data_IF_650159741267
#
_entry.id   IF_650159741267
#
_cell.length_a   1.000
_cell.length_b   1.000
_cell.length_c   1.000
_cell.angle_alpha   90.00
_cell.angle_beta   90.00
_cell.angle_gamma   90.00
#
_symmetry.space_group_name_H-M   'P 1'
#
loop_
_entity.id
_entity.type
_entity.pdbx_description
1 polymer ?
#
# COMPACT_ATOMS: atom_id res chain seq x y z
N UNK A 1 13.94 -9.75 -7.79
CA UNK A 1 13.29 -9.28 -9.03
C UNK A 1 11.98 -8.47 -7.60
N UNK A 2 11.63 -7.23 -8.60
CA UNK A 2 10.36 -6.85 -7.87
C UNK A 2 9.13 -7.54 -7.85
N UNK A 3 8.45 -7.52 -7.02
CA UNK A 3 8.18 -8.79 -6.41
C UNK A 3 6.60 -8.45 -5.79
N UNK A 4 5.57 -8.81 -5.37
CA UNK A 4 4.72 -8.59 -4.49
C UNK A 4 3.65 -9.44 -4.09
N UNK A 5 3.40 -10.26 -2.94
CA UNK A 5 2.67 -11.51 -2.65
C UNK A 5 1.53 -10.84 -1.60
N UNK A 6 0.27 -11.62 -1.71
CA UNK A 6 -0.90 -11.19 -1.04
C UNK A 6 -0.60 -11.15 0.63
N UNK A 7 0.58 -11.49 1.31
CA UNK A 7 0.94 -11.91 2.57
C UNK A 7 1.64 -10.45 2.60
N UNK A 8 2.39 -9.43 1.89
CA UNK A 8 2.56 -8.66 1.76
C UNK A 8 2.24 -6.99 1.72
N UNK A 9 0.51 -7.00 1.72
CA UNK A 9 -0.10 -6.20 2.22
C UNK A 9 -1.01 -6.57 3.17
N UNK A 10 -0.94 -5.77 3.90
CA UNK A 10 -1.79 -5.53 5.07
C UNK A 10 -3.06 -4.49 5.31
N UNK A 11 -3.95 -4.33 5.69
CA UNK A 11 -4.92 -3.20 5.97
C UNK A 11 -5.43 -3.75 7.16
N UNK A 12 -5.88 -2.11 7.35
CA UNK A 12 -6.52 -1.64 8.75
C UNK A 12 -7.66 -0.50 8.57
N UNK A 13 -8.62 -0.73 9.52
CA UNK A 13 -8.95 -1.95 10.60
C UNK A 13 -9.59 -3.44 10.17
N UNK A 14 -9.00 -4.59 9.66
CA UNK A 14 -9.47 -5.45 9.28
C UNK A 14 -10.70 -5.95 10.41
N UNK A 15 -11.79 -7.25 10.31
CA UNK A 15 -11.93 -7.53 9.26
C UNK A 15 -12.79 -7.43 8.27
N UNK A 16 -13.73 -6.12 8.53
CA UNK A 16 -14.76 -5.58 7.50
C UNK A 16 -14.66 -4.47 7.74
N UNK A 17 -14.34 -3.41 6.53
CA UNK A 17 -14.20 -1.95 6.58
C UNK A 17 -16.09 -1.41 5.90
N UNK A 18 -16.22 -0.37 6.41
CA UNK A 18 -17.63 0.07 6.55
C UNK A 18 -17.86 1.51 5.52
N UNK A 19 -18.70 1.74 5.03
CA UNK A 19 -18.83 3.25 4.65
C UNK A 19 -18.24 4.66 5.85
N UNK A 20 -17.38 5.46 4.87
CA UNK A 20 -16.95 6.51 5.78
C UNK A 20 -15.78 6.07 6.77
N UNK A 21 -14.99 4.56 6.91
CA UNK A 21 -13.63 4.01 7.39
C UNK A 21 -12.57 4.97 6.86
N UNK A 22 -11.31 5.41 7.78
CA UNK A 22 -10.45 5.19 7.02
C UNK A 22 -10.08 4.01 7.66
N UNK A 23 -9.38 3.78 6.41
CA UNK A 23 -8.38 2.60 5.85
C UNK A 23 -6.91 2.65 5.86
N UNK A 24 -6.03 2.20 6.36
CA UNK A 24 -4.70 2.25 5.91
C UNK A 24 -4.40 0.72 5.31
N UNK A 25 -3.84 1.18 4.11
CA UNK A 25 -2.86 0.30 3.35
C UNK A 25 -1.38 -0.13 3.60
N UNK A 26 -0.64 -1.10 4.00
CA UNK A 26 0.90 -0.99 3.90
C UNK A 26 0.88 -2.29 2.97
N UNK A 27 2.37 -1.42 2.11
CA UNK A 27 2.80 -2.79 0.91
C UNK A 27 3.78 -2.64 1.66
N UNK A 28 4.59 -3.80 1.57
CA UNK A 28 5.70 -4.64 1.35
C UNK A 28 6.69 -5.56 0.73
N UNK A 29 6.58 -4.78 -0.61
CA UNK A 29 6.87 -5.43 -1.64
C UNK A 29 8.50 -5.78 -1.36
N UNK A 30 8.67 -7.10 -2.15
CA UNK A 30 10.44 -7.65 -2.60
C UNK A 30 11.08 -6.45 -3.32
N UNK A 31 12.07 -5.44 -2.67
CA UNK A 31 12.55 -4.59 -3.56
C UNK A 31 14.04 -4.99 -3.73
N UNK A 32 14.09 -5.18 -5.30
CA UNK A 32 15.60 -5.87 -5.45
C UNK A 32 16.90 -4.33 -5.14
N UNK A 33 17.67 -5.07 -4.87
CA UNK A 33 19.13 -3.64 -4.31
C UNK A 33 19.77 -3.01 -5.31
N UNK A 34 19.53 -3.21 -6.59
CA UNK A 34 19.91 -2.43 -7.52
C UNK A 34 18.13 -1.29 -7.59
N UNK A 35 16.80 -1.46 -7.36
CA UNK A 35 16.32 -0.59 -7.67
C UNK A 35 15.88 0.52 -6.55
N UNK A 36 16.07 1.50 -6.22
CA UNK A 36 15.82 2.67 -5.46
C UNK A 36 14.39 2.63 -5.23
N UNK A 37 13.87 2.27 -3.73
CA UNK A 37 12.17 2.35 -3.15
C UNK A 37 11.38 3.40 -3.53
N UNK A 38 12.15 4.76 -3.82
CA UNK A 38 11.53 6.05 -4.35
C UNK A 38 11.01 5.99 -5.72
N UNK A 39 11.40 5.13 -6.72
CA UNK A 39 11.35 5.24 -7.94
C UNK A 39 10.44 3.97 -8.33
N UNK A 40 9.95 3.37 -7.12
CA UNK A 40 8.67 2.72 -7.10
C UNK A 40 7.17 3.15 -7.17
N UNK A 41 6.45 3.07 -8.21
CA UNK A 41 4.97 3.39 -8.15
C UNK A 41 4.25 2.38 -7.75
N UNK A 42 3.63 3.19 -6.68
CA UNK A 42 2.35 1.82 -5.95
C UNK A 42 1.09 2.55 -6.48
N UNK A 43 0.19 1.74 -7.00
CA UNK A 43 -1.23 2.34 -7.33
C UNK A 43 -1.80 0.92 -7.01
N UNK A 44 -3.36 1.72 -6.30
CA UNK A 44 -4.06 0.70 -5.23
C UNK A 44 -5.69 1.37 -6.40
N UNK A 45 -6.36 -0.46 -6.54
CA UNK A 45 -7.48 -0.13 -7.59
C UNK A 45 -8.40 -0.77 -6.40
N UNK A 46 -9.59 -0.05 -6.82
CA UNK A 46 -10.83 -1.20 -5.95
C UNK A 46 -11.65 -0.76 -7.34
N UNK A 47 -12.53 -2.09 -7.98
CA UNK A 47 -13.67 -1.83 -8.42
C UNK A 47 -12.91 -1.14 -10.06
N UNK A 48 -11.54 -1.34 -10.36
CA UNK A 48 -11.31 -0.86 -11.41
C UNK A 48 -10.60 1.10 -11.50
N UNK A 49 -10.95 1.21 -10.71
CA UNK A 49 -10.66 2.49 -10.19
C UNK A 49 -9.47 2.75 -9.66
N UNK A 50 -8.72 4.06 -10.17
CA UNK A 50 -7.22 3.87 -9.39
C UNK A 50 -7.89 5.14 -8.00
N UNK A 51 -7.88 4.26 -6.50
CA UNK A 51 -8.12 4.67 -5.05
C UNK A 51 -6.81 5.57 -4.89
N UNK A 52 -5.35 5.11 -5.04
CA UNK A 52 -4.49 5.79 -4.51
C UNK A 52 -3.28 5.78 -5.45
N UNK A 53 -2.29 6.38 -5.59
CA UNK A 53 -1.34 6.34 -5.82
C UNK A 53 -0.19 7.35 -5.15
N UNK A 54 1.20 6.40 -5.52
CA UNK A 54 2.24 7.32 -4.73
C UNK A 54 3.22 5.89 -4.55
N UNK A 55 4.79 6.15 -4.19
CA UNK A 55 6.05 5.19 -3.36
C UNK A 55 6.39 4.93 -2.27
N UNK A 56 7.10 4.17 -2.07
CA UNK A 56 7.79 3.57 -1.35
C UNK A 56 8.56 4.38 -0.15
N UNK A 57 7.74 5.26 -0.15
CA UNK A 57 8.51 6.61 0.56
C UNK A 57 9.08 6.35 2.29
N UNK A 58 7.42 5.66 2.74
CA UNK A 58 7.89 5.45 3.90
C UNK A 58 8.77 4.18 4.64
N UNK A 59 9.20 4.32 5.76
CA UNK A 59 10.16 2.88 6.27
C UNK A 59 9.16 2.26 7.65
N UNK A 60 9.70 1.16 7.51
CA UNK A 60 9.11 0.15 9.13
C UNK A 60 10.41 0.28 10.18
N UNK A 61 10.04 0.00 11.57
CA UNK A 61 11.05 -0.47 12.33
C UNK A 61 12.13 -1.03 12.15
N UNK A 62 12.02 -1.82 11.12
CA UNK A 62 13.44 -2.52 10.46
C UNK A 62 14.19 -1.69 9.85
N UNK A 63 13.66 -0.46 9.19
CA UNK A 63 14.37 0.51 8.35
C UNK A 63 14.10 -0.33 6.93
N UNK A 64 13.29 -1.05 6.30
CA UNK A 64 12.62 -1.15 5.28
C UNK A 64 11.82 -0.58 4.47
N UNK A 65 11.66 -0.32 2.96
CA UNK A 65 11.03 0.80 2.72
C UNK A 65 9.68 0.46 2.85
N UNK A 66 8.60 0.97 2.66
CA UNK A 66 6.98 0.79 3.11
C UNK A 66 6.21 1.66 2.17
N UNK A 67 5.46 0.52 1.44
CA UNK A 67 4.11 1.48 1.01
C UNK A 67 3.26 1.93 2.33
N UNK A 68 3.16 3.23 2.73
CA UNK A 68 1.44 3.08 3.12
C UNK A 68 0.69 4.34 3.03
N UNK A 69 -0.87 3.63 3.06
CA UNK A 69 -1.80 4.48 2.12
C UNK A 69 -2.95 4.81 2.88
N UNK A 70 -3.42 5.80 2.79
CA UNK A 70 -4.62 5.90 3.87
C UNK A 70 -5.68 6.73 2.73
N UNK A 71 -7.02 5.86 2.96
CA UNK A 71 -8.29 6.43 2.41
C UNK A 71 -9.40 6.09 2.94
N UNK A 72 -10.40 7.19 2.93
CA UNK A 72 -11.63 6.77 3.49
C UNK A 72 -12.48 5.99 2.24
N UNK A 73 -13.09 4.87 2.99
CA UNK A 73 -14.53 4.62 1.86
C UNK A 73 -15.62 5.53 1.79
N UNK A 74 -15.67 6.21 0.33
CA UNK A 74 -16.64 6.98 0.44
C UNK A 74 -17.42 6.01 -0.36
N UNK A 75 -18.76 5.90 -0.15
CA UNK A 75 -19.86 5.29 -1.19
C UNK A 75 -20.61 6.35 -1.86
N UNK A 76 -20.43 8.20 -2.02
CA UNK A 76 -21.27 8.83 -2.47
C UNK A 76 -21.64 8.34 -3.88
#
# INVERSE_FOLDING_TARGET
>A
ELSLMPDDVVLFPVPAIYAGDLVSFQILPDVPADLAPDEILVQIFVDGEILVEGGLVSRNLAGQSIGLFEWVWDTT
#
